data_IF_644771772015
#
_entry.id   IF_644771772015
#
_cell.length_a   1.000
_cell.length_b   1.000
_cell.length_c   1.000
_cell.angle_alpha   90.00
_cell.angle_beta   90.00
_cell.angle_gamma   90.00
#
_symmetry.space_group_name_H-M   'P 1'
#
loop_
_entity.id
_entity.type
_entity.pdbx_description
1 polymer ?
#
# COMPACT_ATOMS: atom_id res chain seq x y z
N UNK A 1 7.66 -11.41 3.12
CA UNK A 1 6.86 -10.00 2.58
C UNK A 1 7.93 -9.19 2.12
N UNK A 2 7.69 -8.73 0.90
CA UNK A 2 8.82 -7.59 0.35
C UNK A 2 8.40 -5.93 0.38
N UNK A 3 9.33 -5.91 1.90
CA UNK A 3 9.22 -4.34 1.68
C UNK A 3 9.76 -3.41 0.80
N UNK A 4 8.48 -2.50 0.09
CA UNK A 4 8.41 -1.84 -0.97
C UNK A 4 9.33 -0.34 -0.42
N UNK A 5 8.61 0.09 0.96
CA UNK A 5 8.56 1.48 0.98
C UNK A 5 8.57 1.84 2.29
N UNK A 6 9.29 2.69 3.32
CA UNK A 6 9.25 2.81 4.03
C UNK A 6 9.27 4.61 4.30
N UNK A 7 8.30 5.38 4.70
CA UNK A 7 7.95 6.38 4.82
C UNK A 7 7.39 6.90 5.98
N UNK A 8 7.75 8.02 6.79
CA UNK A 8 7.24 8.72 8.36
C UNK A 8 6.60 7.45 9.19
N UNK A 9 7.67 6.14 9.02
CA UNK A 9 7.16 5.17 9.93
C UNK A 9 6.17 4.33 9.57
N UNK A 10 5.55 4.78 8.40
CA UNK A 10 4.63 3.83 7.38
C UNK A 10 5.64 2.63 6.84
N UNK A 11 5.09 1.12 6.91
CA UNK A 11 5.39 0.40 6.41
C UNK A 11 4.66 -0.25 4.96
N UNK A 12 4.95 0.09 3.79
CA UNK A 12 4.58 -0.42 2.61
C UNK A 12 4.74 -1.47 1.89
N UNK A 13 4.19 -2.84 2.08
CA UNK A 13 4.88 -3.70 1.07
C UNK A 13 3.32 -4.72 0.75
N UNK A 14 4.02 -5.66 -0.03
CA UNK A 14 2.58 -6.33 -0.85
C UNK A 14 2.86 -7.99 0.29
N UNK A 15 1.67 -8.61 0.01
CA UNK A 15 2.07 -9.86 0.72
C UNK A 15 2.16 -10.80 -0.14
N UNK A 16 2.39 -12.50 0.07
CA UNK A 16 3.28 -12.90 -1.11
C UNK A 16 2.36 -13.54 -2.70
N UNK A 17 1.75 -13.62 -2.15
CA UNK A 17 0.61 -14.29 -3.64
C UNK A 17 -0.63 -13.38 -3.15
N UNK A 18 -0.63 -12.55 -4.54
CA UNK A 18 -1.83 -11.10 -4.47
C UNK A 18 -2.35 -11.45 -6.07
N UNK A 19 -2.24 -12.08 -6.96
CA UNK A 19 -2.44 -12.17 -8.22
C UNK A 19 -4.22 -12.16 -8.57
N UNK A 20 -4.60 -12.36 -7.74
CA UNK A 20 -5.96 -12.57 -7.82
C UNK A 20 -7.06 -11.55 -8.13
N UNK A 21 -6.02 -10.49 -7.42
CA UNK A 21 -6.94 -8.99 -7.29
C UNK A 21 -6.59 -7.85 -7.68
N UNK A 22 -6.80 -6.97 -8.47
CA UNK A 22 -6.31 -5.79 -9.07
C UNK A 22 -5.18 -5.08 -8.18
N UNK A 23 -3.84 -4.12 -8.76
CA UNK A 23 -3.18 -3.76 -8.36
C UNK A 23 -3.52 -2.86 -6.71
N UNK A 24 -2.49 -3.12 -5.78
CA UNK A 24 -2.71 -2.56 -4.15
C UNK A 24 -1.69 -2.69 -3.56
N UNK A 25 -1.53 -1.74 -2.61
CA UNK A 25 -0.56 -1.80 -1.64
C UNK A 25 -1.01 -1.83 -0.15
N UNK A 26 -0.14 -2.67 0.51
CA UNK A 26 -0.60 -2.49 2.21
C UNK A 26 0.41 -1.52 2.75
N UNK A 27 0.00 -1.21 4.28
CA UNK A 27 0.22 -0.14 5.07
C UNK A 27 0.45 -0.61 6.03
N UNK A 28 1.33 -0.68 6.98
CA UNK A 28 1.23 -0.83 8.57
C UNK A 28 2.27 0.05 9.24
N UNK A 29 1.65 0.19 10.58
CA UNK A 29 2.75 1.05 11.48
C UNK A 29 1.79 0.99 12.86
N UNK A 30 2.91 -0.07 13.36
CA UNK A 30 3.03 -1.00 15.03
C UNK A 30 1.45 -1.65 14.65
N UNK A 31 0.65 -1.30 14.99
CA UNK A 31 -0.65 -2.40 15.02
C UNK A 31 -2.06 -2.10 14.04
N UNK A 32 -1.61 -1.07 13.46
CA UNK A 32 -2.50 -0.06 12.75
C UNK A 32 -2.21 -0.56 10.92
N UNK A 33 -3.63 -1.18 9.92
CA UNK A 33 -3.00 -1.38 9.09
C UNK A 33 -4.22 -0.72 8.41
N UNK A 34 -3.79 -0.73 7.03
CA UNK A 34 -4.38 0.17 5.73
C UNK A 34 -4.23 -0.82 4.79
N UNK A 35 -5.42 -0.47 3.22
CA UNK A 35 -4.88 -1.29 2.24
C UNK A 35 -5.40 -0.36 1.28
N UNK A 36 -4.60 0.18 0.48
CA UNK A 36 -5.05 0.91 -1.02
C UNK A 36 -4.96 0.19 -2.21
N UNK A 37 -5.98 0.53 -2.91
CA UNK A 37 -6.28 0.51 -4.61
C UNK A 37 -4.95 1.16 -5.32
N UNK A 38 -4.22 1.22 -6.21
CA UNK A 38 -3.54 2.03 -7.01
C UNK A 38 -3.86 2.51 -8.05
N UNK A 39 -5.36 1.94 -8.41
CA UNK A 39 -5.83 2.02 -9.74
C UNK A 39 -7.29 2.77 -9.88
N UNK A 40 -7.96 3.38 -9.81
CA UNK A 40 -7.16 4.59 -9.00
C UNK A 40 -6.84 4.06 -7.88
N UNK A 41 -6.27 5.25 -7.06
CA UNK A 41 -5.99 5.12 -5.83
C UNK A 41 -6.68 5.34 -4.70
N UNK A 42 -7.19 4.24 -3.98
CA UNK A 42 -8.20 4.27 -2.96
C UNK A 42 -8.32 3.38 -2.07
N UNK A 43 -9.06 4.08 -0.79
CA UNK A 43 -8.81 3.22 0.47
C UNK A 43 -9.85 1.59 0.27
N UNK A 44 -9.05 0.69 0.28
CA UNK A 44 -9.97 -0.63 0.32
C UNK A 44 -10.33 -0.69 1.83
N UNK A 45 -9.60 -1.04 2.33
CA UNK A 45 -9.94 -1.20 4.07
C UNK A 45 -8.58 -0.72 4.98
N UNK A 46 -8.78 -0.05 6.79
CA UNK A 46 -8.00 -0.03 7.59
C UNK A 46 -8.79 -0.60 8.72
N UNK A 47 -7.92 -0.27 9.81
CA UNK A 47 -7.92 -0.89 11.22
C UNK A 47 -7.04 -0.23 11.81
N UNK A 48 -7.47 1.27 13.19
CA UNK A 48 -6.63 1.35 13.61
C UNK A 48 -6.38 2.58 13.42
N UNK A 49 -6.24 3.43 12.11
CA UNK A 49 -5.74 4.18 11.80
C UNK A 49 -6.77 5.12 11.75
N UNK A 50 -6.52 7.15 11.75
CA UNK A 50 -7.11 7.95 12.28
C UNK A 50 -7.19 8.70 10.77
N UNK A 51 -8.29 9.07 10.83
CA UNK A 51 -8.92 9.99 9.47
C UNK A 51 -7.88 11.31 8.74
N UNK A 52 -7.34 11.14 9.84
CA UNK A 52 -6.50 11.99 9.44
C UNK A 52 -4.77 11.42 8.87
N UNK A 53 -4.51 9.87 9.41
CA UNK A 53 -3.64 9.13 9.27
C UNK A 53 -3.62 8.76 7.29
N UNK A 54 -4.98 8.55 7.47
CA UNK A 54 -5.63 7.86 6.33
C UNK A 54 -4.84 8.64 5.08
N UNK A 55 -5.97 9.88 5.25
CA UNK A 55 -5.84 11.32 4.14
C UNK A 55 -3.99 10.94 4.12
N UNK A 56 -3.34 11.17 5.11
CA UNK A 56 -1.43 11.34 5.11
C UNK A 56 -0.92 10.08 4.18
N UNK A 57 -1.32 8.96 4.09
CA UNK A 57 -1.19 7.86 3.56
C UNK A 57 -1.81 7.56 2.34
N UNK A 58 -3.29 8.21 2.03
CA UNK A 58 -3.22 8.12 0.41
C UNK A 58 -2.75 9.07 -0.36
N UNK A 59 -2.00 10.25 0.35
CA UNK A 59 -1.21 11.40 -0.47
C UNK A 59 -0.09 10.60 -0.72
N UNK A 60 0.34 9.56 0.21
CA UNK A 60 1.66 8.96 0.04
C UNK A 60 1.40 7.97 -1.01
N UNK A 61 0.54 7.11 -0.96
CA UNK A 61 0.36 6.43 -2.39
C UNK A 61 -0.01 7.27 -3.37
N UNK A 62 -0.75 8.23 -3.61
CA UNK A 62 -0.47 8.68 -5.01
C UNK A 62 0.58 9.06 -5.49
N UNK A 63 1.42 9.74 -4.40
CA UNK A 63 2.57 9.71 -4.78
C UNK A 63 3.65 9.05 -5.10
N UNK A 64 3.72 8.12 -4.80
CA UNK A 64 4.44 6.95 -4.86
C UNK A 64 3.92 5.70 -6.02
N UNK A 65 2.48 6.44 -6.48
CA UNK A 65 1.89 5.50 -7.28
C UNK A 65 2.90 4.63 -8.25
N UNK A 66 3.59 5.43 -9.36
CA UNK A 66 4.64 4.87 -10.31
C UNK A 66 5.27 3.80 -9.40
N UNK A 67 5.59 3.86 -8.38
CA UNK A 67 6.98 3.16 -8.03
C UNK A 67 6.05 1.88 -7.19
N UNK A 68 5.05 1.68 -6.54
CA UNK A 68 4.28 0.99 -6.81
C UNK A 68 3.48 0.08 -7.63
N UNK A 69 3.35 0.28 -8.66
CA UNK A 69 2.34 -0.22 -9.84
C UNK A 69 4.01 -1.12 -10.40
N UNK A 70 5.26 -0.14 -10.53
CA UNK A 70 6.13 -1.05 -11.05
C UNK A 70 6.65 -2.57 -9.95
N UNK A 71 6.72 -1.89 -8.86
CA UNK A 71 6.98 -2.95 -7.88
C UNK A 71 6.15 -4.42 -7.85
N UNK A 72 4.49 -3.68 -8.04
CA UNK A 72 3.82 -4.87 -8.10
C UNK A 72 3.88 -5.51 -9.28
N UNK A 73 4.19 -5.26 -10.65
CA UNK A 73 4.56 -5.46 -11.75
C UNK A 73 5.76 -6.91 -11.68
N UNK A 74 6.39 -6.36 -10.68
CA UNK A 74 7.69 -7.15 -10.92
C UNK A 74 7.27 -7.89 -9.85
N UNK A 75 6.98 -7.74 -8.90
CA UNK A 75 6.51 -9.04 -7.82
C UNK A 75 5.51 -10.48 -8.84
N UNK A 76 4.42 -9.80 -9.24
CA UNK A 76 3.87 -11.08 -10.12
C UNK A 76 4.65 -11.42 -10.89
N UNK A 77 5.84 -11.03 -11.98
CA UNK A 77 6.74 -12.30 -12.26
C UNK A 77 7.11 -12.83 -11.84
N UNK A 78 7.02 -13.57 -10.52
CA UNK A 78 7.64 -14.33 -10.66
C UNK A 78 6.43 -15.56 -10.05
#
# INVERSE_FOLDING_TARGET
MPLVLRVKGYRFFFFSVEGQEPPHIHVEQAERYAKFWLNPVSLARSRGFRSGEISEIQRIVEEQKSLFEERWHEHLKR
#
